data_IF_756745731858
#
_entry.id   IF_756745731858
#
_cell.length_a   1.000
_cell.length_b   1.000
_cell.length_c   1.000
_cell.angle_alpha   90.00
_cell.angle_beta   90.00
_cell.angle_gamma   90.00
#
_symmetry.space_group_name_H-M   'P 1'
#
loop_
_entity.id
_entity.type
_entity.pdbx_description
1 polymer ?
#
# COMPACT_ATOMS: atom_id res chain seq x y z
N UNK A 1 2.75 -21.99 -8.59
CA UNK A 1 2.89 -21.26 -9.51
C UNK A 1 3.79 -20.35 -8.48
N UNK A 2 5.18 -19.95 -8.16
CA UNK A 2 5.56 -19.15 -7.42
C UNK A 2 5.35 -17.54 -7.68
N UNK A 3 4.79 -17.00 -6.62
CA UNK A 3 4.46 -15.62 -6.86
C UNK A 3 5.85 -15.10 -6.25
N UNK A 4 6.80 -14.89 -7.39
CA UNK A 4 8.42 -14.22 -7.01
C UNK A 4 7.94 -12.53 -7.26
N UNK A 5 7.19 -11.79 -6.26
CA UNK A 5 7.18 -10.64 -5.86
C UNK A 5 9.08 -10.52 -5.28
N UNK A 6 9.71 -9.19 -5.82
CA UNK A 6 10.27 -9.49 -5.24
C UNK A 6 10.50 -8.34 -3.92
N UNK A 7 10.67 -8.94 -2.92
CA UNK A 7 10.39 -8.30 -1.41
C UNK A 7 11.60 -7.19 -1.41
N UNK A 8 11.67 -5.75 -1.13
CA UNK A 8 12.73 -5.46 -1.40
C UNK A 8 12.99 -4.66 0.21
N UNK A 9 13.33 -5.86 0.73
CA UNK A 9 13.51 -5.84 2.37
C UNK A 9 15.08 -5.68 2.25
N UNK A 10 15.55 -4.36 1.92
CA UNK A 10 17.11 -4.13 2.51
C UNK A 10 16.91 -3.80 4.08
N UNK A 11 17.91 -4.38 4.81
CA UNK A 11 17.96 -3.72 6.53
C UNK A 11 18.24 -2.26 6.42
N UNK A 12 18.13 -1.97 5.53
CA UNK A 12 18.66 -0.12 5.60
C UNK A 12 17.29 0.51 4.95
N UNK A 13 17.32 1.76 5.37
CA UNK A 13 16.28 2.66 4.63
C UNK A 13 16.88 3.44 3.60
N UNK A 14 16.20 3.27 2.59
CA UNK A 14 16.88 3.59 1.12
C UNK A 14 17.03 5.69 1.13
N UNK A 15 16.05 6.09 2.11
CA UNK A 15 16.03 7.70 2.20
C UNK A 15 17.44 8.49 2.68
N UNK A 16 17.11 7.42 3.89
CA UNK A 16 18.53 8.05 5.24
C UNK A 16 19.62 7.07 5.44
N UNK A 17 19.57 6.29 4.71
CA UNK A 17 20.77 4.91 4.86
C UNK A 17 20.87 4.91 6.26
N UNK A 18 19.84 4.81 7.06
CA UNK A 18 19.71 4.23 8.55
C UNK A 18 19.56 2.88 8.56
N UNK A 19 19.74 2.12 9.72
CA UNK A 19 19.20 0.68 9.68
C UNK A 19 17.99 0.91 10.22
N UNK A 20 17.12 -0.50 9.62
CA UNK A 20 15.59 -0.40 10.17
C UNK A 20 15.34 -0.75 11.44
N UNK A 21 15.12 -0.55 12.50
CA UNK A 21 14.61 -1.06 13.84
C UNK A 21 14.21 -2.43 13.48
N UNK A 22 14.78 -2.78 14.61
CA UNK A 22 14.33 -4.68 14.24
C UNK A 22 13.17 -4.57 14.51
N UNK A 23 12.44 -5.68 14.23
CA UNK A 23 10.86 -6.30 13.73
C UNK A 23 10.93 -6.96 15.45
N UNK A 24 10.14 -5.71 15.81
CA UNK A 24 9.09 -6.01 17.61
C UNK A 24 7.34 -6.10 17.33
N UNK A 25 7.54 -7.71 17.46
CA UNK A 25 6.14 -8.31 17.89
C UNK A 25 4.91 -6.86 17.34
N UNK A 26 3.97 -6.76 16.68
CA UNK A 26 2.96 -5.59 16.84
C UNK A 26 2.54 -5.68 17.62
N UNK A 27 2.96 -5.55 19.36
CA UNK A 27 2.03 -4.94 20.61
C UNK A 27 1.23 -4.05 20.72
N UNK A 28 0.18 -4.14 19.96
CA UNK A 28 -1.03 -2.77 20.06
C UNK A 28 -1.99 -3.37 20.99
N UNK A 29 -2.65 -2.40 21.73
CA UNK A 29 -4.40 -2.98 21.71
C UNK A 29 -5.01 -3.87 21.26
N UNK A 30 -5.10 -4.84 21.51
CA UNK A 30 -5.95 -6.05 20.81
C UNK A 30 -4.49 -6.86 19.96
N UNK A 31 -3.48 -6.89 20.64
CA UNK A 31 -2.45 -7.95 19.88
C UNK A 31 -3.33 -9.89 20.02
N UNK A 32 -4.12 -9.69 21.63
CA UNK A 32 -4.83 -11.25 21.26
C UNK A 32 -5.98 -11.80 20.48
N UNK A 33 -5.97 -10.65 20.12
CA UNK A 33 -7.32 -11.00 18.78
C UNK A 33 -7.53 -11.80 17.83
N UNK A 34 -8.04 -12.78 17.79
CA UNK A 34 -8.13 -13.90 16.47
C UNK A 34 -8.41 -13.26 15.14
N UNK A 35 -7.39 -13.59 14.43
CA UNK A 35 -7.33 -12.62 13.03
C UNK A 35 -8.06 -13.66 12.24
N UNK A 36 -8.89 -12.96 11.36
CA UNK A 36 -9.31 -13.92 9.51
C UNK A 36 -7.29 -14.16 9.03
N UNK A 37 -7.39 -15.40 8.36
CA UNK A 37 -6.41 -15.57 7.93
C UNK A 37 -6.10 -14.97 6.38
N UNK A 38 -7.57 -14.47 5.79
CA UNK A 38 -7.84 -13.93 4.44
C UNK A 38 -7.54 -12.15 4.94
N UNK A 39 -8.39 -11.38 5.55
CA UNK A 39 -8.27 -9.64 5.43
C UNK A 39 -7.47 -9.76 6.79
N UNK A 40 -7.19 -10.62 7.94
CA UNK A 40 -6.38 -9.88 9.18
C UNK A 40 -7.08 -9.16 9.52
N UNK A 41 -8.37 -8.87 9.92
CA UNK A 41 -9.46 -7.92 10.94
C UNK A 41 -9.79 -9.12 11.95
N UNK A 42 -10.30 -8.56 12.94
CA UNK A 42 -10.91 -9.82 13.93
C UNK A 42 -12.39 -10.42 13.36
N UNK A 43 -11.87 -11.47 14.02
CA UNK A 43 -13.11 -12.90 13.35
C UNK A 43 -13.62 -12.38 13.23
N UNK A 44 -14.93 -11.24 14.14
CA UNK A 44 -16.51 -10.68 14.21
C UNK A 44 -16.48 -10.00 13.46
N UNK A 45 -15.22 -9.48 13.16
CA UNK A 45 -15.04 -8.31 11.98
C UNK A 45 -14.84 -8.67 10.65
N UNK A 46 -14.50 -9.99 10.02
CA UNK A 46 -14.11 -10.41 8.76
C UNK A 46 -14.94 -9.94 7.75
N UNK A 47 -13.83 -9.11 6.84
CA UNK A 47 -14.45 -8.69 5.34
C UNK A 47 -14.48 -9.44 4.41
N UNK A 48 -14.45 -10.88 4.11
CA UNK A 48 -13.90 -11.77 3.41
C UNK A 48 -14.86 -12.27 2.99
N UNK A 49 -16.61 -12.78 3.68
CA UNK A 49 -17.61 -13.03 2.98
C UNK A 49 -18.28 -11.86 1.80
N UNK A 50 -17.63 -9.95 2.39
CA UNK A 50 -18.35 -9.00 1.65
C UNK A 50 -17.01 -9.28 0.67
N UNK A 51 -16.16 -9.46 0.38
CA UNK A 51 -15.13 -8.86 -0.63
C UNK A 51 -16.03 -9.40 -2.19
N UNK A 52 -15.72 -8.45 -3.14
CA UNK A 52 -15.82 -7.83 -4.19
C UNK A 52 -14.80 -8.25 -5.02
N UNK A 53 -14.66 -8.69 -5.98
CA UNK A 53 -13.02 -8.28 -7.29
C UNK A 53 -14.27 -7.44 -8.10
N UNK A 54 -13.43 -6.46 -8.74
CA UNK A 54 -13.87 -5.33 -9.81
C UNK A 54 -12.94 -5.12 -10.85
N UNK A 55 -13.18 -5.00 -12.02
CA UNK A 55 -12.90 -4.65 -13.24
C UNK A 55 -12.50 -3.64 -13.46
N UNK A 56 -11.38 -3.06 -13.70
CA UNK A 56 -11.42 -1.38 -14.27
C UNK A 56 -10.55 -1.00 -14.95
N UNK A 57 -11.05 -0.11 -16.12
CA UNK A 57 -9.69 0.61 -16.73
C UNK A 57 -9.22 1.46 -16.60
N UNK A 58 -9.10 2.19 -15.36
CA UNK A 58 -8.17 2.74 -14.26
C UNK A 58 -7.65 1.70 -13.34
N UNK A 59 -6.06 2.47 -13.48
CA UNK A 59 -5.46 1.44 -12.93
C UNK A 59 -5.17 2.56 -11.36
N UNK A 60 -4.96 2.35 -10.37
CA UNK A 60 -4.92 2.40 -9.14
C UNK A 60 -3.24 2.12 -8.62
N UNK A 61 -2.59 2.96 -8.33
CA UNK A 61 -1.15 3.17 -7.83
C UNK A 61 -1.13 3.38 -6.15
N UNK A 62 -0.93 2.81 -5.37
CA UNK A 62 -0.63 2.84 -4.03
C UNK A 62 0.44 3.25 -3.29
N UNK A 63 0.77 4.40 -3.24
CA UNK A 63 1.98 4.68 -2.40
C UNK A 63 2.07 4.91 -0.97
N UNK A 64 2.33 3.50 -0.39
CA UNK A 64 2.49 3.09 1.03
C UNK A 64 3.88 3.94 1.98
N UNK A 65 3.62 4.09 3.08
CA UNK A 65 4.93 4.25 3.66
C UNK A 65 5.65 2.92 4.36
N UNK A 66 7.28 2.50 4.40
CA UNK A 66 7.24 1.38 4.87
C UNK A 66 6.96 0.62 5.94
N UNK A 67 6.55 1.45 6.65
CA UNK A 67 6.17 0.94 7.78
C UNK A 67 4.24 0.34 7.76
N UNK A 68 3.72 0.79 6.80
CA UNK A 68 2.57 0.15 6.57
C UNK A 68 2.19 -1.05 5.95
N UNK A 69 3.17 -1.71 5.12
CA UNK A 69 3.06 -3.05 5.42
C UNK A 69 3.24 -4.21 6.24
N UNK A 70 3.85 -3.17 7.29
CA UNK A 70 3.40 -4.21 8.40
C UNK A 70 2.15 -4.14 9.64
N UNK A 71 1.46 -3.31 9.20
CA UNK A 71 0.20 -3.74 9.15
C UNK A 71 -0.09 -4.80 9.05
N UNK A 72 -1.03 -5.21 10.27
CA UNK A 72 -1.97 -5.98 9.85
C UNK A 72 -3.18 -5.91 9.33
N UNK A 73 -3.90 -4.82 8.72
CA UNK A 73 -4.68 -4.00 8.09
C UNK A 73 -4.34 -2.98 7.81
N UNK A 74 -4.68 -2.35 6.47
CA UNK A 74 -5.72 -1.19 6.01
C UNK A 74 -6.02 -1.10 5.05
N UNK A 75 -6.20 0.44 4.65
CA UNK A 75 -7.01 0.66 3.51
C UNK A 75 -6.71 0.37 2.17
N UNK A 76 -5.59 0.12 1.96
CA UNK A 76 -4.94 -0.02 0.65
C UNK A 76 -4.84 -1.31 0.46
N UNK A 77 -4.75 -2.71 1.41
CA UNK A 77 -4.73 -3.54 1.00
C UNK A 77 -6.64 -4.11 1.00
N UNK A 78 -7.59 -3.22 1.49
CA UNK A 78 -8.88 -3.36 0.43
C UNK A 78 -8.97 -2.94 -0.67
N UNK A 79 -8.34 -1.97 -0.81
CA UNK A 79 -8.08 -1.72 -2.06
C UNK A 79 -7.49 -2.77 -3.37
N UNK A 80 -6.74 -3.03 -3.00
CA UNK A 80 -6.16 -4.10 -3.54
C UNK A 80 -6.66 -5.35 -3.63
N UNK A 81 -7.94 -5.89 -2.70
CA UNK A 81 -8.36 -7.13 -2.26
C UNK A 81 -9.69 -6.80 -3.30
N UNK A 82 -10.13 -5.58 -3.73
CA UNK A 82 -11.02 -5.26 -4.62
C UNK A 82 -10.93 -4.98 -5.70
N UNK A 83 -9.76 -4.24 -6.13
CA UNK A 83 -9.24 -3.94 -7.46
C UNK A 83 -7.85 -4.50 -7.35
N UNK A 84 -7.51 -6.11 -8.32
CA UNK A 84 -6.11 -6.70 -8.05
C UNK A 84 -5.21 -6.07 -9.27
N UNK A 85 -5.28 -5.26 -9.97
CA UNK A 85 -4.59 -4.94 -10.83
C UNK A 85 -3.85 -3.33 -10.20
N UNK A 86 -4.51 -3.18 -8.77
CA UNK A 86 -3.59 -1.91 -8.38
C UNK A 86 -2.04 -2.95 -7.64
N UNK A 87 -1.29 -1.74 -7.92
CA UNK A 87 0.15 -2.04 -7.37
C UNK A 87 0.73 -0.82 -6.25
N UNK A 88 1.54 -1.27 -5.82
CA UNK A 88 1.64 -0.93 -4.23
C UNK A 88 3.26 -0.34 -4.37
N UNK A 89 3.65 0.87 -4.14
CA UNK A 89 4.86 1.05 -4.54
C UNK A 89 5.28 1.58 -2.61
N UNK A 90 6.47 1.66 -2.66
CA UNK A 90 6.86 1.95 -1.33
C UNK A 90 7.17 3.58 -1.18
N UNK A 91 6.62 4.48 -0.62
CA UNK A 91 6.86 5.95 -0.89
C UNK A 91 8.51 6.52 -0.12
N UNK A 92 8.97 7.18 -0.46
CA UNK A 92 10.10 7.87 0.16
C UNK A 92 9.70 9.24 -0.50
N UNK A 93 10.87 9.94 0.75
CA UNK A 93 10.29 11.59 0.31
C UNK A 93 11.40 11.78 -0.58
N UNK A 94 13.03 11.22 -0.85
CA UNK A 94 13.89 11.81 -1.92
C UNK A 94 14.22 10.73 -2.65
N UNK A 95 13.69 9.21 -2.21
CA UNK A 95 14.18 8.08 -3.37
C UNK A 95 12.97 7.60 -3.76
N UNK A 96 12.15 8.25 -5.13
CA UNK A 96 10.62 7.98 -5.26
C UNK A 96 11.30 6.36 -6.64
N UNK A 97 10.28 5.69 -6.49
CA UNK A 97 10.81 4.21 -7.08
C UNK A 97 10.72 4.67 -8.67
N UNK A 98 11.76 3.79 -9.55
CA UNK A 98 11.81 3.90 -10.89
C UNK A 98 10.92 3.21 -11.65
N UNK A 99 10.21 2.25 -11.05
CA UNK A 99 9.05 1.75 -11.87
C UNK A 99 7.54 2.57 -12.07
N UNK A 100 7.39 3.22 -10.72
CA UNK A 100 6.62 4.32 -10.52
C UNK A 100 6.73 5.78 -11.69
N UNK A 101 7.56 6.29 -11.38
CA UNK A 101 8.15 7.12 -12.54
C UNK A 101 7.95 6.56 -14.02
N UNK A 102 8.60 6.09 -14.16
CA UNK A 102 8.26 4.88 -15.74
C UNK A 102 6.83 4.85 -16.04
N UNK A 103 5.86 4.52 -15.33
CA UNK A 103 4.37 4.41 -15.35
C UNK A 103 3.93 5.81 -15.69
N UNK A 104 4.07 6.80 -14.90
CA UNK A 104 3.53 8.25 -14.75
C UNK A 104 4.45 8.72 -15.88
N UNK A 105 5.33 8.34 -16.86
CA UNK A 105 5.93 8.88 -17.98
C UNK A 105 4.87 8.46 -19.08
N UNK A 106 4.35 7.04 -18.86
CA UNK A 106 3.84 6.34 -20.08
C UNK A 106 2.49 7.70 -20.28
N UNK A 107 2.60 7.63 -21.68
CA UNK A 107 1.52 8.39 -22.18
C UNK A 107 0.14 7.36 -22.29
N UNK A 108 -0.07 6.04 -21.96
CA UNK A 108 -0.96 5.67 -21.73
C UNK A 108 -2.23 5.82 -20.48
N UNK A 109 -1.36 6.89 -19.70
CA UNK A 109 -2.06 7.16 -18.07
C UNK A 109 -1.93 8.42 -18.30
N UNK A 110 -3.33 8.83 -17.92
CA UNK A 110 -3.84 10.61 -17.38
C UNK A 110 -3.69 10.37 -15.96
N UNK A 111 -2.38 10.73 -15.41
CA UNK A 111 -2.48 10.14 -13.87
C UNK A 111 -2.37 11.41 -12.81
N UNK A 112 -3.34 10.87 -12.17
CA UNK A 112 -4.11 11.86 -10.99
C UNK A 112 -3.54 11.54 -9.63
N UNK A 113 -3.65 12.63 -9.11
CA UNK A 113 -3.19 12.27 -7.40
C UNK A 113 -4.36 12.43 -6.58
N UNK A 114 -4.86 11.56 -5.82
CA UNK A 114 -5.92 11.70 -5.00
C UNK A 114 -5.34 11.52 -3.34
N UNK A 115 -5.20 12.47 -2.97
CA UNK A 115 -4.78 12.72 -1.60
C UNK A 115 -5.91 13.76 -0.51
N UNK A 116 -6.55 12.79 0.32
CA UNK A 116 -7.83 12.91 1.12
C UNK A 116 -7.59 14.40 1.56
N UNK A 117 -8.29 15.76 1.15
CA UNK A 117 -8.11 16.92 1.33
C UNK A 117 -9.09 16.86 2.75
N UNK A 118 -8.45 17.70 3.77
CA UNK A 118 -9.00 18.42 4.07
C UNK A 118 -9.82 19.64 3.51
N UNK A 119 -10.88 19.61 3.14
CA UNK A 119 -11.24 21.05 2.13
C UNK A 119 -9.99 22.20 1.91
N UNK A 120 -9.39 22.48 1.25
CA UNK A 120 -9.55 23.79 0.18
C UNK A 120 -8.71 23.50 -0.94
N UNK A 121 -9.74 23.71 -1.90
CA UNK A 121 -9.15 23.87 -3.61
C UNK A 121 -7.81 24.87 -3.30
N UNK A 122 -6.90 24.21 -4.26
CA UNK A 122 -5.88 25.30 -4.70
C UNK A 122 -5.52 24.44 -6.00
N UNK A 123 -5.15 25.12 -7.09
CA UNK A 123 -4.99 24.63 -8.57
C UNK A 123 -3.43 23.67 -8.53
N UNK A 124 -3.42 22.47 -8.99
CA UNK A 124 -2.35 21.87 -8.83
C UNK A 124 -1.13 22.30 -10.21
N UNK A 125 -0.33 23.42 -9.97
CA UNK A 125 1.09 23.71 -11.07
C UNK A 125 1.99 22.58 -10.67
N UNK A 126 2.47 22.06 -11.79
CA UNK A 126 3.57 21.08 -11.61
C UNK A 126 5.01 21.54 -10.93
#
# INVERSE_FOLDING_TARGET
>A
MSDDTPSDFSDRDPATGHPRPPRREFKARGSFVERCPGCNLPRLNCLCPYRRTVESTARVWLLTHPLEHHKPTNTGRLIRDVLPTTEVFTWYRTTPDERLLALLADSRYAPSSSFPMTSQTTPIAW
#
